data_IF_249787247581
#
_entry.id   IF_249787247581
#
_cell.length_a   1.000
_cell.length_b   1.000
_cell.length_c   1.000
_cell.angle_alpha   90.00
_cell.angle_beta   90.00
_cell.angle_gamma   90.00
#
_symmetry.space_group_name_H-M   'P 1'
#
loop_
_entity.id
_entity.type
_entity.pdbx_description
1 polymer ?
#
# COMPACT_ATOMS: atom_id res chain seq x y z
N UNK A 1 -23.00 1.65 -17.87
CA UNK A 1 -23.65 2.91 -18.49
C UNK A 1 -24.94 3.43 -17.89
N UNK A 2 -24.87 4.02 -17.22
CA UNK A 2 -26.20 4.66 -16.87
C UNK A 2 -25.99 5.97 -18.48
N UNK A 3 -27.30 6.15 -18.66
CA UNK A 3 -27.44 7.16 -19.61
C UNK A 3 -28.79 8.05 -18.78
N UNK A 4 -28.68 9.48 -19.67
CA UNK A 4 -30.15 10.23 -19.43
C UNK A 4 -30.78 10.09 -20.17
N UNK A 5 -32.58 9.42 -19.99
CA UNK A 5 -33.34 9.35 -21.18
C UNK A 5 -33.83 10.65 -21.58
N UNK A 6 -34.49 10.53 -23.14
CA UNK A 6 -34.35 11.74 -23.85
C UNK A 6 -35.87 12.63 -23.59
N UNK A 7 -36.76 11.77 -21.84
CA UNK A 7 -37.91 12.18 -21.37
C UNK A 7 -37.83 12.84 -19.85
N UNK A 8 -36.43 12.78 -19.76
CA UNK A 8 -36.21 13.67 -18.32
C UNK A 8 -36.50 14.37 -17.82
N UNK A 9 -36.70 14.96 -16.72
CA UNK A 9 -37.16 16.60 -16.21
C UNK A 9 -36.11 17.34 -16.35
N UNK A 10 -36.09 18.54 -16.40
CA UNK A 10 -34.87 19.20 -15.82
C UNK A 10 -34.47 19.22 -15.11
N UNK A 11 -35.08 18.93 -13.88
CA UNK A 11 -34.45 18.88 -12.59
C UNK A 11 -33.70 17.51 -12.08
N UNK A 12 -34.08 16.54 -13.29
CA UNK A 12 -33.17 15.04 -13.55
C UNK A 12 -31.89 15.49 -14.22
N UNK A 13 -32.34 16.27 -15.35
CA UNK A 13 -30.72 16.79 -16.09
C UNK A 13 -29.75 17.60 -15.29
N UNK A 14 -30.75 18.51 -14.38
CA UNK A 14 -29.37 19.24 -13.37
C UNK A 14 -29.29 18.34 -12.65
N UNK A 15 -29.80 17.23 -11.57
CA UNK A 15 -29.12 16.19 -10.86
C UNK A 15 -27.94 15.73 -11.65
N UNK A 16 -28.62 15.07 -12.77
CA UNK A 16 -27.46 13.82 -13.36
C UNK A 16 -25.64 14.86 -13.72
N UNK A 17 -26.24 16.18 -14.13
CA UNK A 17 -25.15 17.09 -14.61
C UNK A 17 -24.18 17.32 -13.07
N UNK A 18 -24.77 17.49 -12.08
CA UNK A 18 -24.15 18.08 -10.84
C UNK A 18 -23.54 16.90 -10.60
N UNK A 19 -23.87 15.34 -10.72
CA UNK A 19 -22.83 14.25 -10.33
C UNK A 19 -21.30 14.02 -11.37
N UNK A 20 -21.34 14.89 -12.40
CA UNK A 20 -20.12 15.38 -13.02
C UNK A 20 -19.84 16.19 -13.32
N UNK A 21 -19.87 17.70 -12.07
CA UNK A 21 -19.61 18.56 -11.76
C UNK A 21 -19.66 19.59 -13.04
N UNK A 22 -20.69 19.04 -13.76
CA UNK A 22 -21.35 20.45 -14.76
C UNK A 22 -22.20 21.25 -14.01
N UNK A 23 -22.74 22.06 -14.11
CA UNK A 23 -23.73 23.05 -13.73
C UNK A 23 -24.72 23.64 -14.76
N UNK A 24 -25.99 23.34 -14.75
CA UNK A 24 -26.60 23.74 -16.13
C UNK A 24 -27.83 25.19 -15.72
N UNK A 25 -27.74 25.60 -17.21
CA UNK A 25 -28.50 27.34 -16.38
C UNK A 25 -29.76 27.59 -17.42
N UNK A 26 -30.54 27.60 -17.69
CA UNK A 26 -31.66 27.84 -18.24
C UNK A 26 -31.99 28.93 -18.51
N UNK A 27 -31.57 29.74 -19.68
CA UNK A 27 -31.64 30.94 -20.68
C UNK A 27 -32.95 31.32 -21.43
N UNK A 28 -33.41 32.49 -22.28
CA UNK A 28 -34.58 32.63 -23.00
C UNK A 28 -34.46 31.98 -24.07
N UNK A 29 -33.34 31.22 -24.49
CA UNK A 29 -32.90 30.85 -26.07
C UNK A 29 -32.92 29.12 -26.16
N UNK A 30 -32.33 28.82 -24.26
CA UNK A 30 -32.02 27.58 -24.48
C UNK A 30 -31.69 27.18 -22.86
N UNK A 31 -30.30 26.24 -23.41
CA UNK A 31 -29.63 26.09 -21.99
C UNK A 31 -27.95 26.19 -22.30
N UNK A 32 -27.71 26.56 -21.01
CA UNK A 32 -26.04 26.40 -20.83
C UNK A 32 -25.50 25.53 -20.23
N UNK A 33 -24.13 24.55 -20.40
CA UNK A 33 -23.34 23.86 -19.81
C UNK A 33 -22.42 24.66 -19.33
N UNK A 34 -21.82 24.56 -17.93
CA UNK A 34 -20.56 25.03 -17.43
C UNK A 34 -20.02 23.86 -16.56
N UNK A 35 -18.83 24.01 -16.47
CA UNK A 35 -18.21 23.28 -15.52
C UNK A 35 -17.13 24.31 -14.77
N UNK A 36 -17.22 24.47 -13.13
CA UNK A 36 -16.94 25.82 -12.51
C UNK A 36 -17.20 26.68 -13.35
N UNK A 37 -16.25 27.56 -13.57
CA UNK A 37 -16.29 28.80 -14.27
C UNK A 37 -15.84 28.82 -16.01
N UNK A 38 -15.74 27.51 -16.36
CA UNK A 38 -15.77 27.23 -17.78
C UNK A 38 -17.16 27.16 -18.57
N UNK A 39 -17.54 27.63 -19.37
CA UNK A 39 -18.43 27.53 -20.40
C UNK A 39 -18.18 26.56 -21.36
N UNK A 40 -19.03 25.69 -21.05
CA UNK A 40 -19.38 24.21 -22.18
C UNK A 40 -19.95 24.08 -23.58
N UNK A 41 -21.10 25.21 -23.68
CA UNK A 41 -21.82 24.81 -24.76
C UNK A 41 -23.46 25.41 -24.10
N UNK A 42 -23.84 25.91 -25.49
CA UNK A 42 -25.31 26.72 -25.21
C UNK A 42 -26.36 25.82 -26.15
N UNK A 43 -27.18 24.95 -25.72
CA UNK A 43 -28.42 24.18 -26.53
C UNK A 43 -29.63 24.49 -26.43
N UNK A 44 -30.09 24.57 -27.68
CA UNK A 44 -31.04 24.81 -28.11
C UNK A 44 -32.48 24.37 -27.51
N UNK A 45 -32.26 22.68 -26.97
CA UNK A 45 -33.26 21.93 -26.70
C UNK A 45 -32.44 21.04 -25.53
N UNK A 46 -33.61 20.60 -24.59
CA UNK A 46 -32.88 19.93 -23.42
C UNK A 46 -32.47 18.46 -24.02
N UNK A 47 -33.09 18.12 -24.81
CA UNK A 47 -32.83 16.59 -25.64
C UNK A 47 -31.13 17.00 -26.28
N UNK A 48 -30.61 17.99 -26.96
CA UNK A 48 -29.53 18.56 -26.85
C UNK A 48 -28.51 18.80 -26.29
N UNK A 49 -29.15 19.10 -25.48
CA UNK A 49 -28.13 19.48 -23.21
C UNK A 49 -27.98 17.45 -22.74
N UNK A 50 -29.18 16.83 -23.27
CA UNK A 50 -29.42 15.80 -22.88
C UNK A 50 -28.20 14.53 -23.68
N UNK A 51 -27.96 14.81 -24.73
CA UNK A 51 -27.53 14.06 -25.78
C UNK A 51 -25.96 14.18 -25.15
N UNK A 52 -25.71 15.66 -24.89
CA UNK A 52 -24.01 16.11 -24.50
C UNK A 52 -24.18 15.58 -23.39
N UNK A 53 -24.44 15.64 -22.50
CA UNK A 53 -24.48 15.28 -21.39
C UNK A 53 -24.39 13.49 -21.47
N UNK A 54 -24.61 12.98 -21.75
CA UNK A 54 -24.81 11.40 -22.29
C UNK A 54 -23.21 11.42 -22.76
N UNK A 55 -22.56 11.96 -23.75
CA UNK A 55 -21.38 11.50 -24.32
C UNK A 55 -20.06 12.02 -22.70
N UNK A 56 -20.40 12.99 -21.77
CA UNK A 56 -19.71 12.82 -20.85
C UNK A 56 -19.91 12.04 -19.77
N UNK A 57 -21.10 11.41 -19.60
CA UNK A 57 -21.22 10.21 -18.89
C UNK A 57 -20.39 8.83 -19.19
N UNK A 58 -20.44 8.99 -20.58
CA UNK A 58 -19.38 7.72 -21.21
C UNK A 58 -17.86 7.93 -20.47
N UNK A 59 -17.77 9.16 -20.91
CA UNK A 59 -16.00 9.64 -20.66
C UNK A 59 -15.41 9.34 -19.24
N UNK A 60 -16.70 9.68 -18.52
CA UNK A 60 -16.15 9.32 -17.18
C UNK A 60 -16.56 7.97 -16.69
N UNK A 61 -17.34 6.98 -16.93
CA UNK A 61 -17.56 5.80 -17.10
C UNK A 61 -16.04 4.60 -17.18
N UNK A 62 -15.24 5.09 -18.87
CA UNK A 62 -14.96 5.06 -19.02
C UNK A 62 -12.84 5.44 -18.40
N UNK A 63 -13.17 6.69 -18.44
CA UNK A 63 -11.93 7.16 -17.16
C UNK A 63 -12.26 6.20 -16.05
N UNK A 64 -12.93 5.91 -15.55
CA UNK A 64 -12.93 5.35 -13.85
C UNK A 64 -12.90 3.76 -14.52
N UNK A 65 -12.91 3.04 -15.07
CA UNK A 65 -12.62 1.54 -15.66
C UNK A 65 -11.31 1.83 -15.86
N UNK A 66 -10.50 2.62 -16.54
CA UNK A 66 -9.35 2.80 -16.91
C UNK A 66 -8.52 3.26 -15.57
N UNK A 67 -8.89 3.87 -14.78
CA UNK A 67 -8.01 4.46 -13.16
C UNK A 67 -8.36 3.23 -12.61
N UNK A 68 -9.49 2.16 -12.47
CA UNK A 68 -9.68 0.90 -11.82
C UNK A 68 -8.32 0.03 -12.28
N UNK A 69 -8.75 -0.59 -13.49
CA UNK A 69 -7.57 -0.99 -14.27
C UNK A 69 -5.89 -0.99 -13.59
N UNK A 70 -5.70 0.39 -13.87
CA UNK A 70 -4.32 0.67 -13.46
C UNK A 70 -4.32 0.54 -12.17
N UNK A 71 -5.25 1.27 -10.74
CA UNK A 71 -5.02 0.94 -9.36
C UNK A 71 -4.73 -0.64 -9.21
N UNK A 72 -6.04 -1.85 -9.92
CA UNK A 72 -5.49 -3.10 -9.71
C UNK A 72 -4.53 -3.35 -10.02
N UNK A 73 -3.78 -2.95 -11.69
CA UNK A 73 -2.36 -3.50 -11.77
C UNK A 73 -1.39 -2.93 -10.44
N UNK A 74 -1.27 -1.95 -10.12
CA UNK A 74 -0.42 -1.58 -9.22
C UNK A 74 -0.52 -2.53 -8.03
N UNK A 75 -1.84 -2.54 -7.20
CA UNK A 75 -2.07 -3.47 -6.25
C UNK A 75 -1.62 -5.04 -6.24
N UNK A 76 -1.74 -5.41 -7.62
CA UNK A 76 -1.14 -7.07 -8.34
C UNK A 76 0.30 -6.64 -8.35
N UNK A 77 1.19 -6.02 -8.67
CA UNK A 77 2.85 -5.61 -8.81
C UNK A 77 3.58 -5.65 -7.68
N UNK A 78 2.32 -5.02 -6.40
CA UNK A 78 3.27 -4.98 -5.04
C UNK A 78 2.95 -5.88 -4.67
N UNK A 79 2.09 -6.79 -4.71
CA UNK A 79 1.57 -8.47 -4.50
C UNK A 79 3.19 -9.37 -4.95
N UNK A 80 2.83 -8.92 -6.28
CA UNK A 80 4.24 -9.79 -6.65
C UNK A 80 5.12 -9.38 -5.87
N UNK A 81 5.96 -8.33 -5.95
CA UNK A 81 7.20 -7.87 -5.21
C UNK A 81 7.00 -8.33 -3.81
N UNK A 82 5.94 -8.23 -3.14
CA UNK A 82 5.91 -8.81 -1.66
C UNK A 82 6.12 -10.26 -1.60
N UNK A 83 5.52 -11.20 -2.69
CA UNK A 83 5.70 -12.53 -2.56
C UNK A 83 7.60 -12.78 -3.25
N UNK A 84 7.59 -11.87 -4.27
CA UNK A 84 9.57 -12.45 -4.50
C UNK A 84 9.97 -12.27 -3.12
N UNK A 85 9.97 -10.78 -2.67
CA UNK A 85 10.85 -10.58 -1.41
C UNK A 85 10.86 -11.74 -0.17
N UNK A 86 9.10 -12.08 0.05
CA UNK A 86 9.31 -13.38 0.91
C UNK A 86 10.11 -14.84 0.44
N UNK A 87 10.23 -15.07 -0.77
CA UNK A 87 10.65 -15.75 -1.49
C UNK A 87 11.80 -15.96 -1.56
N UNK A 88 13.05 -14.82 -1.66
CA UNK A 88 13.90 -14.22 -1.64
C UNK A 88 14.62 -14.41 -0.34
N UNK A 89 13.74 -14.20 0.69
CA UNK A 89 14.16 -14.33 2.55
C UNK A 89 14.34 -15.36 2.61
N UNK A 90 12.87 -16.82 1.72
CA UNK A 90 13.04 -18.33 2.46
C UNK A 90 14.46 -18.80 2.27
N UNK A 91 14.91 -18.26 0.83
CA UNK A 91 15.86 -18.69 0.25
C UNK A 91 17.37 -18.58 1.03
N UNK A 92 17.27 -16.82 1.39
CA UNK A 92 18.16 -17.20 2.71
C UNK A 92 18.26 -17.43 3.85
N UNK A 93 17.08 -17.53 4.23
CA UNK A 93 16.90 -18.63 5.52
C UNK A 93 17.00 -19.89 5.66
N UNK A 94 16.81 -20.61 4.67
CA UNK A 94 17.06 -21.89 4.26
C UNK A 94 18.60 -22.13 4.43
N UNK A 95 19.54 -21.09 4.05
CA UNK A 95 21.15 -21.43 4.68
C UNK A 95 21.68 -20.59 6.15
N UNK A 96 20.48 -20.67 6.84
CA UNK A 96 20.84 -19.90 8.02
C UNK A 96 21.19 -20.94 9.21
N UNK A 97 21.65 -21.08 9.98
CA UNK A 97 21.79 -22.20 10.98
C UNK A 97 21.61 -21.12 12.36
N UNK A 98 21.17 -21.81 13.64
CA UNK A 98 20.97 -21.69 14.51
C UNK A 98 22.49 -21.17 15.02
N UNK A 99 22.39 -19.77 15.69
CA UNK A 99 23.38 -19.16 16.94
C UNK A 99 22.92 -18.54 18.05
N UNK A 100 23.49 -19.43 18.95
CA UNK A 100 23.47 -18.33 20.38
C UNK A 100 24.04 -16.80 20.05
N UNK A 101 23.21 -15.75 20.98
CA UNK A 101 23.67 -14.50 21.01
C UNK A 101 24.55 -14.51 21.67
N UNK A 102 25.22 -13.63 21.95
CA UNK A 102 26.34 -13.68 23.36
C UNK A 102 26.90 -12.36 23.93
N UNK A 103 26.30 -11.78 25.18
CA UNK A 103 26.89 -10.85 25.56
C UNK A 103 27.63 -10.82 26.83
N UNK A 104 29.07 -10.09 26.69
CA UNK A 104 30.02 -10.35 27.92
C UNK A 104 30.72 -11.43 28.09
N UNK A 105 30.56 -12.70 27.02
CA UNK A 105 30.59 -14.06 27.04
C UNK A 105 29.59 -14.69 27.45
N UNK A 106 28.67 -14.50 28.06
CA UNK A 106 27.15 -14.95 28.40
C UNK A 106 26.11 -15.10 27.36
N UNK A 107 25.71 -16.43 27.74
CA UNK A 107 24.49 -16.87 26.37
C UNK A 107 23.15 -15.56 26.66
N UNK A 108 22.55 -15.01 26.09
CA UNK A 108 21.56 -13.86 26.52
C UNK A 108 20.19 -14.76 25.31
N UNK A 109 20.09 -15.35 24.25
CA UNK A 109 19.14 -15.99 23.23
C UNK A 109 19.79 -16.76 22.43
N UNK A 110 18.98 -17.14 21.22
CA UNK A 110 19.25 -17.43 20.09
C UNK A 110 17.87 -17.27 18.61
N UNK A 111 19.39 -17.10 18.01
CA UNK A 111 18.79 -16.48 16.71
C UNK A 111 19.34 -17.10 15.15
N UNK A 112 18.84 -17.09 14.45
CA UNK A 112 19.20 -17.86 12.97
C UNK A 112 20.20 -16.84 12.19
N UNK A 113 21.14 -17.53 11.74
CA UNK A 113 21.84 -16.24 10.58
C UNK A 113 23.05 -17.22 9.99
N UNK A 114 23.16 -16.70 8.46
CA UNK A 114 23.97 -17.07 7.72
C UNK A 114 25.22 -16.96 8.21
N UNK A 115 26.09 -18.29 8.22
CA UNK A 115 27.69 -18.50 8.63
C UNK A 115 28.68 -17.27 7.84
N UNK A 116 29.04 -16.37 8.05
CA UNK A 116 30.04 -15.76 8.11
C UNK A 116 31.14 -15.64 9.22
N UNK A 117 32.31 -15.45 8.92
CA UNK A 117 33.30 -15.36 10.09
C UNK A 117 32.98 -14.15 10.78
N UNK A 118 33.07 -14.12 12.19
CA UNK A 118 33.36 -13.09 13.56
C UNK A 118 32.12 -11.94 13.61
N UNK A 119 30.76 -12.61 12.64
CA UNK A 119 29.59 -11.54 12.42
C UNK A 119 29.31 -11.32 14.10
N UNK A 120 28.95 -10.04 13.97
CA UNK A 120 28.05 -9.54 14.98
C UNK A 120 26.02 -9.27 14.45
N UNK A 121 25.36 -9.21 15.35
CA UNK A 121 24.03 -8.50 15.02
C UNK A 121 23.93 -7.53 15.50
N UNK A 122 23.14 -6.32 15.12
CA UNK A 122 22.32 -5.44 15.91
C UNK A 122 21.09 -6.23 16.32
N UNK A 123 20.24 -5.51 17.88
CA UNK A 123 19.61 -5.99 18.13
C UNK A 123 18.76 -4.80 19.29
N UNK A 124 17.08 -4.62 18.98
CA UNK A 124 16.61 -3.21 19.87
C UNK A 124 16.69 -3.75 21.21
N UNK A 125 17.22 -2.62 21.46
CA UNK A 125 17.37 -2.94 23.21
C UNK A 125 16.16 -2.60 24.31
N UNK A 126 15.67 -1.56 24.06
CA UNK A 126 14.19 -1.44 24.63
C UNK A 126 12.88 -1.27 23.68
N UNK A 127 12.09 -0.86 23.84
CA UNK A 127 10.79 -0.73 22.86
C UNK A 127 10.63 1.02 23.57
N UNK A 128 10.02 2.13 22.52
CA UNK A 128 9.15 3.01 23.00
C UNK A 128 7.68 2.56 23.28
N UNK A 129 6.79 3.57 24.14
CA UNK A 129 5.32 3.17 24.39
C UNK A 129 4.62 3.19 23.45
N UNK A 130 4.93 3.26 21.87
CA UNK A 130 4.21 3.18 20.91
C UNK A 130 4.72 1.95 19.88
N UNK A 131 5.81 1.09 20.62
CA UNK A 131 6.17 0.10 19.71
C UNK A 131 7.32 0.24 18.73
N UNK A 132 8.40 1.39 18.70
CA UNK A 132 9.31 1.36 17.92
C UNK A 132 10.44 1.20 18.75
N UNK A 133 11.90 0.31 18.07
CA UNK A 133 12.80 0.43 18.91
C UNK A 133 13.50 1.57 19.51
N UNK A 134 14.08 1.73 20.36
CA UNK A 134 14.92 2.49 21.12
C UNK A 134 16.56 1.81 21.22
N UNK A 135 17.68 2.35 20.79
CA UNK A 135 18.98 1.82 21.04
C UNK A 135 18.62 0.70 20.54
N UNK A 136 20.03 0.55 19.49
CA UNK A 136 20.52 -0.73 18.38
C UNK A 136 21.91 -0.96 19.06
N UNK A 137 21.80 -2.02 19.90
CA UNK A 137 22.90 -2.98 20.42
C UNK A 137 23.74 -3.98 19.56
N UNK A 138 24.71 -4.14 19.10
CA UNK A 138 25.46 -5.11 18.30
C UNK A 138 26.45 -6.62 19.30
N UNK A 139 25.28 -7.60 19.04
CA UNK A 139 26.01 -8.68 19.82
C UNK A 139 26.35 -9.70 19.07
N UNK A 140 27.74 -10.77 19.83
CA UNK A 140 28.34 -11.33 18.91
C UNK A 140 27.34 -12.76 18.36
N UNK A 141 28.03 -13.65 18.21
CA UNK A 141 27.26 -14.79 17.97
C UNK A 141 28.35 -15.96 17.76
N UNK A 142 27.10 -17.45 18.45
CA UNK A 142 27.85 -18.34 19.29
C UNK A 142 27.24 -19.54 18.83
N UNK A 143 28.29 -20.45 17.67
CA UNK A 143 27.71 -21.99 17.08
C UNK A 143 28.28 -23.01 18.03
N UNK A 144 28.71 -22.72 19.24
CA UNK A 144 29.25 -23.73 19.59
C UNK A 144 27.68 -24.72 20.49
N UNK A 145 28.09 -26.11 20.84
CA UNK A 145 27.13 -26.80 20.98
C UNK A 145 26.61 -26.16 23.07
N UNK A 146 27.96 -26.06 23.28
CA UNK A 146 27.33 -25.61 24.88
C UNK A 146 26.56 -24.85 24.82
N UNK A 147 26.68 -23.34 24.41
CA UNK A 147 26.02 -22.13 23.93
C UNK A 147 24.88 -22.05 23.70
N UNK A 148 24.21 -23.15 22.20
CA UNK A 148 23.37 -23.13 21.61
C UNK A 148 22.36 -24.21 22.75
N UNK A 149 22.43 -25.25 23.45
CA UNK A 149 22.11 -25.52 24.58
C UNK A 149 21.67 -24.72 25.63
N UNK A 150 22.32 -23.84 26.15
CA UNK A 150 21.98 -22.61 26.80
C UNK A 150 20.83 -21.39 26.65
N UNK A 151 21.07 -21.17 24.95
CA UNK A 151 20.26 -20.00 24.43
C UNK A 151 19.10 -20.71 24.16
N UNK A 152 18.52 -22.21 24.19
CA UNK A 152 17.40 -22.76 24.24
C UNK A 152 16.39 -22.50 25.37
N UNK A 153 16.71 -22.15 26.41
CA UNK A 153 16.32 -22.06 27.83
C UNK A 153 15.83 -20.25 28.01
N UNK A 154 16.91 -19.69 27.20
CA UNK A 154 16.45 -18.03 27.41
C UNK A 154 14.72 -17.88 26.56
N UNK A 155 13.97 -17.51 26.94
CA UNK A 155 13.00 -17.04 26.46
C UNK A 155 12.86 -15.19 26.57
N UNK A 156 13.33 -14.63 25.51
CA UNK A 156 12.56 -13.86 25.13
C UNK A 156 13.36 -12.45 23.16
N UNK A 157 12.96 -12.93 21.94
CA UNK A 157 12.70 -11.72 21.73
C UNK A 157 11.93 -11.82 20.12
N UNK A 158 11.89 -10.83 19.31
CA UNK A 158 11.46 -10.75 18.01
C UNK A 158 11.62 -10.26 16.98
N UNK A 159 11.41 -10.59 15.71
CA UNK A 159 11.41 -9.78 14.54
C UNK A 159 11.28 -8.35 14.50
N UNK A 160 11.67 -7.61 13.65
CA UNK A 160 11.74 -6.18 13.19
C UNK A 160 13.13 -5.91 11.88
N UNK A 161 12.51 -5.28 10.55
CA UNK A 161 13.17 -4.53 9.81
C UNK A 161 13.66 -3.41 9.64
N UNK A 162 15.22 -3.39 9.14
CA UNK A 162 15.95 -2.05 9.35
C UNK A 162 16.97 -2.23 7.63
N UNK A 163 16.93 -1.10 6.98
CA UNK A 163 17.85 -1.02 5.70
C UNK A 163 17.51 -2.41 4.39
N UNK A 164 16.35 -2.91 4.76
CA UNK A 164 16.38 -4.50 3.56
C UNK A 164 17.03 -5.46 4.22
N UNK A 165 17.14 -5.30 5.58
CA UNK A 165 17.43 -6.60 6.47
C UNK A 165 16.75 -6.87 7.36
N UNK A 166 16.28 -8.12 7.87
CA UNK A 166 15.33 -8.78 8.52
C UNK A 166 16.07 -9.11 10.83
N UNK A 167 15.91 -8.39 11.18
CA UNK A 167 16.41 -8.32 12.76
C UNK A 167 15.74 -9.03 13.64
N UNK A 168 15.77 -10.36 13.81
CA UNK A 168 15.13 -11.05 14.61
C UNK A 168 15.89 -11.91 16.06
N UNK A 169 16.12 -10.90 16.14
CA UNK A 169 16.54 -11.19 18.08
C UNK A 169 15.58 -12.06 18.22
N UNK A 170 15.83 -13.39 19.16
CA UNK A 170 15.57 -13.76 20.03
C UNK A 170 16.51 -14.26 21.42
#
# INVERSE_FOLDING_TARGET
>A
MKTIPNTASFSDVKSFASTLYFDVIEVDIGFELWHDESYKGGFPSLAALIETLNVFISLDEDARAEALAAAKRRVQEAMEQAQQRHNSLNTLLAGATEAAIMQDGNVIGLCRSIQRAGLTIEVAGELTAEGAPVNLCSFRLSRSVKNLKAAQFTSLYSPRMHEGFLFYVK
#
